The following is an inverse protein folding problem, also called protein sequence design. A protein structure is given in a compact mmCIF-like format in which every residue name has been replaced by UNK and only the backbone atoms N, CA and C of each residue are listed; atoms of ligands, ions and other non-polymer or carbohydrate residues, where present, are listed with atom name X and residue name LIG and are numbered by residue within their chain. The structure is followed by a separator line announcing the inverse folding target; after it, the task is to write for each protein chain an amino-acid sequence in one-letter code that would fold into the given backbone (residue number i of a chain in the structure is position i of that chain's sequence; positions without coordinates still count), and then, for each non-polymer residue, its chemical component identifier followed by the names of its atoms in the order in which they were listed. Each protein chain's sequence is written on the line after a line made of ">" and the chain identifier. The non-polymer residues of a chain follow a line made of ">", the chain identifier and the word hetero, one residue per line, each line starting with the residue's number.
data_IF_004016587270
#
_entry.id   IF_004016587270
#
_cell.length_a   1.000
_cell.length_b   1.000
_cell.length_c   1.000
_cell.angle_alpha   90.00
_cell.angle_beta   90.00
_cell.angle_gamma   90.00
#
_symmetry.space_group_name_H-M   'P 1'
#
loop_
_entity.id
_entity.type
_entity.pdbx_description
1 polymer ?
#
# COMPACT_ATOMS: atom_id res chain seq x y z
N UNK A 1 -10.49 -0.64 13.99
CA UNK A 1 -9.02 -0.77 13.41
C UNK A 1 -8.29 0.74 13.61
N UNK A 2 -7.02 0.53 13.59
CA UNK A 2 -6.43 1.97 14.15
C UNK A 2 -6.04 2.93 12.60
N UNK A 3 -6.04 3.83 12.54
CA UNK A 3 -5.34 5.13 11.82
C UNK A 3 -4.61 5.01 11.39
N UNK A 4 -3.22 4.97 10.35
CA UNK A 4 -2.17 5.70 10.04
C UNK A 4 -1.96 6.71 10.19
N UNK A 5 -0.73 7.23 11.46
CA UNK A 5 -0.98 8.79 11.48
C UNK A 5 0.52 8.95 10.20
N UNK A 6 0.20 9.88 9.31
CA UNK A 6 1.29 10.64 8.22
C UNK A 6 2.26 11.29 8.74
N UNK A 7 3.21 10.83 8.38
CA UNK A 7 4.69 11.28 9.65
C UNK A 7 5.47 11.52 8.29
N UNK A 8 6.69 12.40 8.02
CA UNK A 8 7.50 12.03 7.74
C UNK A 8 8.67 11.31 7.58
N UNK A 9 8.31 10.13 8.32
CA UNK A 9 8.67 8.78 8.52
C UNK A 9 8.30 7.52 7.29
N UNK A 10 7.90 8.11 6.56
CA UNK A 10 6.93 7.52 5.25
C UNK A 10 7.50 8.36 4.32
N UNK A 11 8.10 9.65 4.11
CA UNK A 11 8.97 10.10 2.86
C UNK A 11 9.90 9.55 2.81
N UNK A 12 10.39 9.11 1.54
CA UNK A 12 11.74 8.62 0.47
C UNK A 12 12.58 9.95 0.14
N UNK A 13 11.64 10.87 0.11
CA UNK A 13 12.04 12.03 -1.02
C UNK A 13 12.25 12.45 -2.16
N UNK A 14 11.25 11.05 -2.73
CA UNK A 14 10.86 11.09 -4.13
C UNK A 14 9.69 11.67 -4.53
N UNK A 15 9.48 12.88 -4.95
CA UNK A 15 8.32 13.29 -4.85
C UNK A 15 6.99 12.80 -5.65
N UNK A 16 7.13 11.68 -6.29
CA UNK A 16 6.19 10.77 -7.05
C UNK A 16 5.71 9.85 -6.00
N UNK A 17 6.48 9.26 -5.92
CA UNK A 17 6.62 8.28 -4.68
C UNK A 17 6.23 8.74 -2.90
N UNK A 18 6.49 9.60 -2.84
CA UNK A 18 5.62 10.54 -1.24
C UNK A 18 4.42 10.53 -1.82
N UNK A 19 4.52 11.17 -2.77
CA UNK A 19 2.60 11.59 -2.83
C UNK A 19 1.54 10.38 -2.94
N UNK A 20 2.02 8.89 -3.31
CA UNK A 20 1.09 7.94 -3.78
C UNK A 20 1.58 7.12 -1.99
N UNK A 21 2.47 7.36 -1.50
CA UNK A 21 2.07 6.69 0.06
C UNK A 21 1.26 7.50 0.52
N UNK A 22 1.20 8.61 0.05
CA UNK A 22 0.27 9.43 0.86
C UNK A 22 -1.46 9.67 0.83
N UNK A 23 -1.47 8.94 -0.40
CA UNK A 23 -2.28 8.51 -1.38
C UNK A 23 -3.28 7.11 -0.85
N UNK A 24 -2.35 6.45 -0.65
CA UNK A 24 -2.92 5.30 0.31
C UNK A 24 -2.92 5.11 1.72
N UNK A 25 -2.16 5.85 2.01
CA UNK A 25 -2.32 6.31 3.73
C UNK A 25 -3.64 7.10 3.46
N UNK A 26 -4.14 7.72 2.75
CA UNK A 26 -5.18 8.79 3.36
C UNK A 26 -6.73 7.21 2.67
N UNK A 27 -6.54 6.59 1.51
CA UNK A 27 -7.43 5.74 1.38
C UNK A 27 -7.48 4.84 2.78
N UNK A 28 -6.37 4.20 3.19
CA UNK A 28 -6.62 3.09 4.46
C UNK A 28 -7.64 3.83 5.62
N UNK A 29 -7.39 5.19 5.78
CA UNK A 29 -7.66 6.00 6.76
C UNK A 29 -9.06 6.23 6.73
N UNK A 30 -9.41 5.86 5.30
CA UNK A 30 -10.82 6.62 4.76
C UNK A 30 -11.67 5.43 5.08
N UNK A 31 -10.64 4.10 4.57
CA UNK A 31 -11.69 2.98 4.79
C UNK A 31 -11.86 2.07 6.42
N UNK A 32 -11.07 2.92 7.50
CA UNK A 32 -11.09 2.60 9.02
C UNK A 32 -12.15 3.19 9.09
N UNK A 33 -12.40 4.38 9.06
CA UNK A 33 -13.41 5.65 9.11
C UNK A 33 -14.84 5.13 8.98
N UNK A 34 -15.29 4.71 7.59
CA UNK A 34 -16.23 4.38 6.73
C UNK A 34 -17.05 2.80 7.11
N UNK A 35 -15.43 1.78 7.58
CA UNK A 35 -16.16 0.49 7.99
C UNK A 35 -17.27 0.37 8.82
N UNK A 36 -17.53 1.05 9.67
CA UNK A 36 -18.38 0.98 10.85
C UNK A 36 -19.74 1.77 11.10
N UNK A 37 -19.60 3.25 9.74
CA UNK A 37 -20.41 4.00 9.57
C UNK A 37 -21.06 4.03 8.03
N UNK A 38 -20.76 3.43 7.47
CA UNK A 38 -21.05 3.47 6.04
C UNK A 38 -21.04 1.84 5.06
N UNK A 39 -21.22 1.18 5.29
CA UNK A 39 -20.47 0.08 4.87
C UNK A 39 -21.00 -0.27 2.89
N UNK A 40 -21.96 0.74 2.56
CA UNK A 40 -21.70 0.64 1.40
C UNK A 40 -20.76 1.24 0.67
N UNK A 41 -20.15 2.16 0.80
CA UNK A 41 -18.48 3.17 0.76
C UNK A 41 -17.52 1.63 1.16
N UNK A 42 -17.46 1.22 1.55
CA UNK A 42 -16.47 0.15 1.81
C UNK A 42 -15.82 0.02 0.61
N UNK A 43 -16.72 -1.01 -0.57
CA UNK A 43 -16.17 -1.64 -1.90
C UNK A 43 -15.88 -0.41 -2.86
N UNK A 44 -16.01 0.97 -2.82
CA UNK A 44 -15.58 1.53 -3.64
C UNK A 44 -14.16 1.84 -2.91
N UNK A 45 -14.00 2.42 -2.01
CA UNK A 45 -13.03 2.67 -1.44
C UNK A 45 -11.59 1.45 -1.78
N UNK A 46 -12.03 0.18 -1.39
CA UNK A 46 -11.13 -1.15 -1.44
C UNK A 46 -10.90 -1.15 -3.31
N UNK A 47 -12.30 -0.50 -4.21
CA UNK A 47 -11.68 -0.41 -5.26
C UNK A 47 -10.60 0.64 -5.76
N UNK A 48 -10.85 1.12 -5.26
CA UNK A 48 -10.11 2.80 -5.58
C UNK A 48 -8.47 1.91 -4.90
N UNK A 49 -8.26 1.59 -3.86
CA UNK A 49 -7.29 0.79 -2.89
C UNK A 49 -6.38 0.12 -4.08
N UNK A 50 -7.07 -0.83 -4.51
CA UNK A 50 -6.53 -1.83 -5.43
C UNK A 50 -5.94 -0.94 -6.33
N UNK A 51 -6.88 -0.75 -7.48
CA UNK A 51 -6.35 0.04 -8.45
C UNK A 51 -4.81 1.30 -8.47
N UNK A 52 -5.21 1.92 -7.00
CA UNK A 52 -3.93 2.45 -6.56
C UNK A 52 -2.85 2.03 -6.22
N UNK A 53 -3.34 0.93 -5.51
CA UNK A 53 -1.64 0.37 -5.01
C UNK A 53 -0.92 -0.54 -6.11
N UNK A 54 -1.50 -1.20 -7.48
CA UNK A 54 -1.19 -1.51 -8.23
C UNK A 54 -0.52 -0.57 -9.06
N UNK A 55 -0.79 0.62 -9.37
CA UNK A 55 -0.17 1.63 -10.28
C UNK A 55 1.25 1.80 -9.22
N UNK A 56 1.03 2.22 -8.34
CA UNK A 56 2.25 2.48 -7.19
C UNK A 56 3.55 1.28 -7.52
N UNK A 57 3.23 0.23 -7.27
CA UNK A 57 3.76 -0.79 -7.57
C UNK A 57 4.46 -0.89 -8.48
N UNK A 58 4.04 -0.36 -10.01
CA UNK A 58 4.68 0.10 -11.22
C UNK A 58 5.26 0.78 -11.34
N UNK A 59 5.05 1.72 -10.84
CA UNK A 59 6.11 3.09 -10.32
C UNK A 59 7.14 2.76 -9.60
N UNK A 60 7.36 2.48 -8.39
CA UNK A 60 8.47 1.74 -8.23
C UNK A 60 9.09 1.31 -8.73
N UNK A 61 8.60 -0.34 -9.56
CA UNK A 61 9.58 -1.29 -10.18
C UNK A 61 10.02 -0.57 -11.21
N UNK A 62 9.39 0.42 -11.94
CA UNK A 62 9.79 0.78 -13.12
C UNK A 62 11.14 1.77 -12.65
N UNK A 63 11.06 2.46 -11.49
CA UNK A 63 12.00 3.10 -11.13
C UNK A 63 13.10 2.24 -10.79
N UNK A 64 12.78 1.26 -9.77
CA UNK A 64 14.30 -0.18 -9.81
C UNK A 64 14.78 -0.81 -10.87
N UNK A 65 13.96 -0.57 -11.88
CA UNK A 65 14.33 -0.98 -13.38
C UNK A 65 15.25 -0.11 -14.21
N UNK A 66 15.10 1.10 -14.07
CA UNK A 66 15.62 2.51 -14.31
C UNK A 66 17.42 2.04 -13.73
N UNK A 67 17.26 2.29 -12.42
CA UNK A 67 18.04 2.32 -11.67
C UNK A 67 18.86 1.33 -11.01
N UNK A 68 18.58 0.11 -12.02
CA UNK A 68 19.42 -1.19 -11.90
C UNK A 68 19.50 -1.27 -9.88
N UNK A 69 18.14 -1.42 -9.40
CA UNK A 69 18.16 -1.60 -7.85
C UNK A 69 18.64 -3.26 -7.50
N UNK A 70 19.34 -3.26 -6.48
CA UNK A 70 19.92 -4.75 -6.57
C UNK A 70 19.11 -5.53 -6.02
N UNK A 71 17.89 -5.03 -5.35
CA UNK A 71 16.84 -5.83 -4.54
C UNK A 71 15.81 -6.08 -4.93
N UNK A 72 15.68 -5.90 -6.33
CA UNK A 72 14.24 -5.74 -7.31
C UNK A 72 13.53 -6.95 -7.07
N UNK A 73 14.10 -8.22 -7.12
CA UNK A 73 13.57 -9.38 -7.09
C UNK A 73 12.70 -9.43 -6.11
N UNK A 74 13.26 -9.35 -4.55
CA UNK A 74 12.69 -9.80 -3.36
C UNK A 74 11.59 -8.72 -3.51
N UNK A 75 11.97 -7.43 -4.12
CA UNK A 75 10.55 -6.38 -3.36
C UNK A 75 9.37 -6.31 -4.45
N UNK A 76 9.81 -6.67 -5.51
CA UNK A 76 8.69 -7.17 -6.42
C UNK A 76 7.79 -8.45 -6.06
N UNK A 77 8.47 -9.34 -5.42
CA UNK A 77 7.89 -10.47 -4.98
C UNK A 77 7.02 -10.11 -3.63
N UNK A 78 7.43 -9.52 -2.83
CA UNK A 78 6.57 -8.60 -2.16
C UNK A 78 5.26 -8.32 -2.76
N UNK A 79 5.60 -7.31 -3.40
CA UNK A 79 4.33 -6.82 -4.27
C UNK A 79 3.40 -7.88 -4.39
N UNK A 80 3.78 -8.89 -5.69
CA UNK A 80 3.20 -10.07 -6.20
C UNK A 80 2.45 -10.63 -4.87
N UNK A 81 2.81 -11.26 -3.72
CA UNK A 81 2.39 -11.60 -2.94
C UNK A 81 1.12 -10.92 -2.14
N UNK A 82 1.48 -9.52 -1.76
CA UNK A 82 0.41 -8.84 -1.28
C UNK A 82 -0.63 -8.15 -2.61
N UNK A 83 -0.65 -8.31 -3.64
CA UNK A 83 -1.15 -7.89 -4.49
C UNK A 83 -2.52 -9.60 -4.95
N UNK A 84 -1.62 -10.42 -4.56
CA UNK A 84 -2.75 -12.21 -4.74
C UNK A 84 -3.78 -12.08 -2.98
N UNK A 85 -3.03 -11.62 -2.31
CA UNK A 85 -3.74 -11.62 -1.03
C UNK A 85 -4.65 -10.64 -0.64
N UNK A 86 -4.38 -9.41 -1.20
CA UNK A 86 -5.26 -8.30 -1.88
C UNK A 86 -6.84 -8.77 -2.01
N UNK A 87 -6.33 -9.19 -3.64
CA UNK A 87 -7.47 -10.22 -4.52
C UNK A 87 -8.58 -10.96 -3.73
N UNK A 88 -7.53 -11.97 -2.51
CA UNK A 88 -8.60 -12.64 -1.60
C UNK A 88 -9.34 -12.05 -1.05
N UNK A 89 -8.66 -11.19 -0.37
CA UNK A 89 -9.61 -10.13 0.41
C UNK A 89 -10.77 -9.43 -0.15
N UNK A 90 -10.23 -9.41 -1.36
CA UNK A 90 -11.83 -8.19 -2.11
C UNK A 90 -12.87 -9.57 -2.30
N UNK A 91 -12.31 -10.84 -2.87
CA UNK A 91 -12.91 -11.77 -2.84
C UNK A 91 -14.56 -11.83 -1.87
N UNK A 92 -13.45 -12.25 -1.19
CA UNK A 92 -13.97 -12.61 0.65
C UNK A 92 -15.12 -11.34 1.34
N UNK A 93 -14.82 -10.14 0.96
CA UNK A 93 -15.48 -9.06 1.05
C UNK A 93 -17.17 -8.81 0.32
N UNK A 94 -16.47 -9.42 -0.92
CA UNK A 94 -17.93 -9.66 -2.10
C UNK A 94 -18.86 -10.76 -1.27
N UNK A 95 -18.08 -11.70 -1.36
CA UNK A 95 -18.91 -12.71 -0.50
C UNK A 95 -19.84 -12.47 0.52
N UNK A 96 -18.88 -12.45 1.37
CA UNK A 96 -19.14 -12.45 3.24
C UNK A 96 -19.66 -10.84 3.90
N UNK A 97 -19.62 -10.05 3.15
CA UNK A 97 -19.59 -8.79 3.76
C UNK A 97 -18.57 -8.27 4.71
N UNK A 98 -19.10 -6.99 5.67
CA UNK A 98 -18.29 -6.45 6.48
C UNK A 98 -18.61 -7.34 7.68
N UNK A 99 -17.66 -7.25 8.28
CA UNK A 99 -17.74 -8.64 9.89
C UNK A 99 -16.14 -7.74 10.77
N UNK A 100 -16.58 -8.61 11.73
CA UNK A 100 -15.37 -8.36 12.92
C UNK A 100 -14.37 -9.16 12.16
N UNK A 101 -14.54 -10.03 11.70
CA UNK A 101 -13.40 -10.90 10.70
C UNK A 101 -12.85 -10.54 9.87
N UNK A 102 -13.80 -9.73 8.53
CA UNK A 102 -13.43 -9.08 7.94
C UNK A 102 -12.33 -7.59 8.31
N UNK A 103 -12.81 -6.68 8.72
CA UNK A 103 -11.97 -6.00 9.99
C UNK A 103 -10.73 -6.31 10.45
N UNK A 104 -10.70 -7.17 10.95
CA UNK A 104 -8.99 -7.72 11.55
C UNK A 104 -8.28 -8.58 10.14
N UNK A 105 -8.94 -8.81 9.29
CA UNK A 105 -8.39 -8.80 7.93
C UNK A 105 -7.94 -7.69 6.83
N UNK A 106 -9.04 -7.02 6.87
CA UNK A 106 -8.41 -5.46 6.49
C UNK A 106 -7.18 -4.93 6.88
N UNK A 107 -7.39 -4.63 8.53
CA UNK A 107 -6.23 -4.20 9.29
C UNK A 107 -4.95 -4.88 9.46
N UNK A 108 -4.97 -6.27 9.29
CA UNK A 108 -3.63 -6.93 9.12
C UNK A 108 -3.09 -6.75 7.41
N UNK A 109 -4.26 -7.07 6.93
CA UNK A 109 -3.67 -7.50 5.53
C UNK A 109 -3.64 -6.08 4.75
N UNK A 110 -4.21 -5.16 4.82
CA UNK A 110 -3.61 -3.48 4.08
C UNK A 110 -2.98 -2.64 5.25
N UNK A 111 -3.21 -2.44 6.21
CA UNK A 111 -2.92 -1.43 6.70
C UNK A 111 -1.98 -1.64 7.13
N UNK A 112 -1.79 -2.73 8.00
CA UNK A 112 -0.22 -3.52 8.76
C UNK A 112 0.74 -3.27 7.81
N UNK A 113 0.72 -4.55 6.58
CA UNK A 113 1.29 -4.59 5.46
C UNK A 113 1.96 -2.81 4.99
N UNK A 114 1.02 -2.21 4.35
CA UNK A 114 1.70 -0.87 4.01
C UNK A 114 2.08 0.05 4.68
N UNK A 115 2.22 -0.15 6.01
CA UNK A 115 2.95 0.98 6.83
C UNK A 115 4.30 0.33 7.30
N UNK A 116 4.30 -1.07 6.88
CA UNK A 116 5.24 -1.88 7.14
C UNK A 116 6.35 -2.30 6.24
N UNK A 117 5.67 -2.01 4.61
CA UNK A 117 6.90 -1.94 3.07
C UNK A 117 7.64 -0.87 3.23
N UNK A 118 6.38 0.67 3.41
CA UNK A 118 6.89 1.70 3.30
C UNK A 118 8.20 1.48 4.38
N UNK A 119 8.06 1.17 5.26
CA UNK A 119 8.75 1.35 6.65
C UNK A 119 10.42 0.80 6.26
N UNK A 120 10.06 -0.35 5.65
CA UNK A 120 11.64 -1.76 6.02
C UNK A 120 12.03 -1.94 4.82
N UNK A 121 11.31 -1.65 3.17
CA UNK A 121 11.41 -2.09 2.24
C UNK A 121 11.62 -1.05 1.39
N UNK A 122 10.65 0.21 0.93
CA UNK A 122 10.89 1.35 0.57
C UNK A 122 11.68 1.81 0.85
N UNK A 123 11.65 2.28 2.21
CA UNK A 123 13.14 3.04 2.41
C UNK A 123 14.28 2.69 2.06
N UNK A 124 14.46 1.58 1.90
CA UNK A 124 15.46 1.17 1.39
C UNK A 124 16.12 1.36 0.16
N UNK A 125 15.18 1.17 -0.63
CA UNK A 125 14.92 1.42 -2.19
C UNK A 125 15.11 3.31 -2.60
N UNK A 126 14.63 4.00 -1.36
CA UNK A 126 14.22 5.20 -1.95
C UNK A 126 15.40 5.89 -1.25
N UNK A 127 16.62 5.13 -0.38
CA UNK A 127 18.05 5.80 -0.43
C UNK A 127 18.80 5.41 -1.47
N UNK A 128 18.46 4.43 -1.80
CA UNK A 128 19.58 3.80 -2.88
C UNK A 128 18.72 4.72 -4.09
N UNK A 129 17.91 5.06 -4.64
CA UNK A 129 17.25 5.70 -5.87
C UNK A 129 17.86 7.03 -5.23
N UNK A 130 17.60 7.66 -4.42
CA UNK A 130 17.99 9.20 -4.15
C UNK A 130 19.70 9.30 -4.56
N UNK A 131 21.08 8.65 -4.10
CA UNK A 131 22.06 8.54 -4.30
C UNK A 131 22.22 8.22 -5.65
N UNK A 132 21.56 7.41 -6.93
CA UNK A 132 21.97 7.80 -8.02
C UNK A 132 20.90 8.43 -8.72
N UNK A 133 20.03 9.03 -8.33
CA UNK A 133 18.84 10.40 -9.06
C UNK A 133 19.85 11.70 -9.09
N UNK A 134 20.73 11.73 -7.89
CA UNK A 134 21.27 12.76 -7.49
C UNK A 134 22.83 12.62 -8.28
N UNK A 135 23.14 11.58 -9.07
CA UNK A 135 24.58 11.21 -9.92
C UNK A 135 24.60 11.66 -11.11
#
# INVERSE_FOLDING_TARGET
>A
MKKIEWSDKFMLGIPEIDMQHRSLVNSLNKLVEKYDTNPGEIKEILDFFVDYVLLHFETEEALMEKYAYPDMDEHVKEHRAFTKDLNRLMDDFIMLGPSPEMERRIEKGLVSWIENHIMNVDKKMGKYLKEKMGS
#
